data_IF_526597527732
#
_entry.id   IF_526597527732
#
_cell.length_a   1.000
_cell.length_b   1.000
_cell.length_c   1.000
_cell.angle_alpha   90.00
_cell.angle_beta   90.00
_cell.angle_gamma   90.00
#
_symmetry.space_group_name_H-M   'P 1'
#
loop_
_entity.id
_entity.type
_entity.pdbx_description
1 polymer ?
#
# COMPACT_ATOMS: atom_id res chain seq x y z
N UNK A 1 7.43 33.77 39.52
CA UNK A 1 6.43 34.14 40.45
C UNK A 1 6.04 32.81 39.56
N UNK A 2 6.08 31.81 41.01
CA UNK A 2 5.61 30.33 40.71
C UNK A 2 4.92 29.48 39.37
N UNK A 3 6.13 28.66 39.20
CA UNK A 3 5.74 27.80 37.81
C UNK A 3 4.75 26.39 38.38
N UNK A 4 3.48 26.11 38.80
CA UNK A 4 2.89 24.97 38.54
C UNK A 4 3.38 23.97 37.47
N UNK A 5 3.90 23.30 38.62
CA UNK A 5 3.99 21.59 38.09
C UNK A 5 3.06 20.68 38.25
N UNK A 6 2.35 20.17 36.68
CA UNK A 6 1.63 19.10 36.95
C UNK A 6 2.11 18.20 37.73
N UNK A 7 1.52 17.51 38.96
CA UNK A 7 2.06 16.05 39.66
C UNK A 7 1.11 14.90 38.76
N UNK A 8 2.40 13.99 37.97
CA UNK A 8 1.90 12.59 37.48
C UNK A 8 1.63 11.90 38.39
N UNK A 9 0.81 11.48 38.78
CA UNK A 9 0.47 10.30 39.48
C UNK A 9 0.52 8.82 39.00
N UNK A 10 0.88 7.73 39.29
CA UNK A 10 0.86 6.58 39.01
C UNK A 10 0.03 5.74 39.16
N UNK A 11 -0.62 5.55 38.07
CA UNK A 11 -2.26 4.29 37.46
C UNK A 11 -1.08 3.32 38.30
N UNK A 12 -1.49 2.63 39.04
CA UNK A 12 -1.24 1.42 39.78
C UNK A 12 -1.65 0.13 38.44
N UNK A 13 -1.08 -0.45 38.18
CA UNK A 13 -1.44 -1.60 36.77
C UNK A 13 -1.86 -2.40 37.54
N UNK A 14 -3.02 -3.16 37.94
CA UNK A 14 -3.26 -4.26 38.46
C UNK A 14 -3.19 -5.37 37.85
N UNK A 15 -1.94 -6.20 37.74
CA UNK A 15 -1.58 -7.10 37.22
C UNK A 15 -2.84 -8.61 37.71
N UNK A 16 -3.76 -8.47 36.53
CA UNK A 16 -4.27 -9.84 35.72
C UNK A 16 -3.78 -10.69 35.73
N UNK A 17 -3.36 -11.71 36.27
CA UNK A 17 -3.02 -12.93 35.95
C UNK A 17 -3.54 -13.87 35.34
N UNK A 18 -4.16 -13.75 34.22
CA UNK A 18 -4.44 -14.79 33.70
C UNK A 18 -3.33 -15.99 33.33
N UNK A 19 -3.62 -17.00 34.27
CA UNK A 19 -2.90 -18.00 33.79
C UNK A 19 -2.60 -18.43 32.31
N UNK A 20 -1.61 -18.14 31.83
CA UNK A 20 -1.43 -18.98 29.93
C UNK A 20 -1.26 -20.84 30.43
N UNK A 21 -2.52 -21.10 29.52
CA UNK A 21 -1.73 -23.04 29.70
C UNK A 21 -0.47 -22.79 29.75
N UNK A 22 -0.12 -23.55 30.64
CA UNK A 22 1.83 -24.09 30.62
C UNK A 22 1.94 -24.94 29.34
N UNK A 23 2.58 -24.09 28.16
CA UNK A 23 3.05 -24.84 27.35
C UNK A 23 3.79 -26.25 28.47
N UNK A 24 3.24 -27.16 27.34
CA UNK A 24 3.31 -28.67 28.19
C UNK A 24 4.87 -28.95 27.44
N UNK A 25 6.14 -29.51 28.64
CA UNK A 25 6.87 -30.12 28.03
C UNK A 25 6.56 -30.91 27.28
N UNK A 26 8.01 -31.16 26.23
CA UNK A 26 7.80 -32.37 25.22
C UNK A 26 7.78 -33.98 26.17
N UNK A 27 6.53 -34.15 26.74
CA UNK A 27 6.02 -35.18 27.29
C UNK A 27 6.30 -36.26 26.15
N UNK A 28 6.52 -37.33 26.49
CA UNK A 28 6.77 -38.66 25.37
C UNK A 28 4.76 -38.70 24.79
N UNK A 29 4.21 -38.48 23.96
CA UNK A 29 3.08 -38.97 23.17
C UNK A 29 2.42 -39.96 23.66
N UNK A 30 1.55 -40.07 23.56
CA UNK A 30 0.83 -41.44 23.85
C UNK A 30 1.25 -42.36 23.11
N UNK A 31 1.15 -43.83 22.90
CA UNK A 31 1.41 -44.95 21.77
C UNK A 31 -0.02 -44.48 20.94
N UNK A 32 -0.94 -44.56 21.48
CA UNK A 32 -1.98 -44.25 21.20
C UNK A 32 -2.52 -43.16 20.56
N UNK A 33 -1.64 -42.00 20.69
CA UNK A 33 -1.73 -40.96 19.34
C UNK A 33 -0.66 -40.79 18.71
N UNK A 34 0.40 -41.25 19.16
CA UNK A 34 1.27 -41.78 17.69
C UNK A 34 0.83 -42.47 16.96
N UNK A 35 0.44 -43.46 17.02
CA UNK A 35 -0.20 -44.47 16.25
C UNK A 35 -1.43 -43.75 15.28
N UNK A 36 -2.13 -42.86 15.81
CA UNK A 36 -3.54 -42.17 15.28
C UNK A 36 -2.47 -41.35 14.79
N UNK A 37 -1.24 -40.25 14.66
CA UNK A 37 -1.12 -39.30 13.62
C UNK A 37 -0.55 -40.48 12.64
N UNK A 38 0.44 -41.15 13.00
CA UNK A 38 1.16 -42.03 11.54
C UNK A 38 0.41 -42.42 10.58
N UNK A 39 -1.05 -43.32 10.74
CA UNK A 39 -1.47 -44.23 10.60
C UNK A 39 -2.73 -43.26 9.59
N UNK A 40 -3.11 -42.40 10.24
CA UNK A 40 -4.38 -41.38 10.22
C UNK A 40 -4.33 -40.20 9.52
N UNK A 41 -3.35 -39.46 10.17
CA UNK A 41 -3.19 -37.57 10.33
C UNK A 41 -1.83 -37.61 8.82
N UNK A 42 -1.23 -38.27 9.00
CA UNK A 42 0.28 -37.83 8.12
C UNK A 42 0.30 -38.70 6.37
N UNK A 43 -1.06 -39.52 6.45
CA UNK A 43 -1.28 -39.34 5.31
C UNK A 43 -2.16 -38.39 4.95
N UNK A 44 -3.40 -37.85 5.41
CA UNK A 44 -3.94 -36.91 4.48
C UNK A 44 -2.94 -35.47 4.88
N UNK A 45 -2.14 -35.01 5.26
CA UNK A 45 -0.85 -34.16 5.01
C UNK A 45 -0.04 -34.16 4.18
N UNK A 46 0.43 -35.66 3.74
CA UNK A 46 1.10 -35.93 2.96
C UNK A 46 0.91 -35.93 1.43
N UNK A 47 -0.48 -36.39 1.43
CA UNK A 47 -1.04 -36.29 0.03
C UNK A 47 -1.60 -35.42 0.05
N UNK A 48 -2.34 -34.65 0.64
CA UNK A 48 -3.55 -33.60 0.18
C UNK A 48 -2.88 -32.51 0.56
N UNK A 49 -2.09 -32.12 1.14
CA UNK A 49 -1.46 -30.79 1.91
C UNK A 49 0.34 -30.57 1.13
N UNK A 50 0.29 -31.59 1.08
CA UNK A 50 2.11 -31.15 1.00
C UNK A 50 2.90 -30.22 -0.52
N UNK A 51 1.92 -30.65 -1.69
CA UNK A 51 2.03 -30.28 -2.34
C UNK A 51 2.04 -28.61 -2.61
N UNK A 52 1.42 -27.83 -1.70
CA UNK A 52 1.70 -26.71 -1.06
C UNK A 52 1.74 -26.14 -0.06
N UNK A 53 2.13 -26.92 0.99
CA UNK A 53 2.43 -26.14 2.51
C UNK A 53 3.72 -27.79 2.92
N UNK A 54 4.61 -27.62 2.01
CA UNK A 54 5.92 -28.56 2.48
C UNK A 54 6.76 -27.90 2.20
N UNK A 55 8.33 -27.52 2.62
CA UNK A 55 9.25 -27.26 2.42
C UNK A 55 9.93 -27.30 0.57
N UNK A 56 9.74 -29.11 0.43
CA UNK A 56 9.70 -28.98 -0.93
C UNK A 56 9.28 -28.51 -2.01
N UNK A 57 8.04 -27.87 -1.45
CA UNK A 57 6.72 -27.37 -2.24
C UNK A 57 7.59 -26.20 -3.26
N UNK A 58 7.03 -25.87 -5.08
CA UNK A 58 7.39 -25.26 -5.73
C UNK A 58 7.01 -23.80 -5.18
N UNK A 59 6.11 -23.70 -4.49
CA UNK A 59 5.70 -22.35 -4.01
C UNK A 59 4.95 -22.72 -2.19
N UNK A 60 5.53 -22.45 -1.22
CA UNK A 60 4.98 -22.55 -0.43
C UNK A 60 3.87 -21.91 -0.24
N UNK A 61 2.56 -21.72 0.26
CA UNK A 61 1.26 -21.11 -0.07
C UNK A 61 1.12 -20.61 1.74
N UNK A 62 0.70 -19.24 1.26
CA UNK A 62 0.35 -18.93 2.80
C UNK A 62 1.35 -19.04 3.95
N UNK A 63 2.33 -19.04 3.65
CA UNK A 63 3.30 -18.90 4.56
C UNK A 63 3.24 -20.31 4.80
N UNK A 64 2.62 -21.42 4.95
CA UNK A 64 2.43 -22.75 5.95
C UNK A 64 3.15 -23.80 5.65
N UNK A 65 3.58 -24.31 6.81
CA UNK A 65 4.14 -25.56 6.45
C UNK A 65 3.33 -26.98 7.48
N UNK A 66 2.57 -28.12 6.65
CA UNK A 66 2.10 -28.69 7.44
C UNK A 66 3.24 -30.07 7.07
N UNK A 67 3.85 -30.27 6.59
CA UNK A 67 5.08 -31.24 6.45
C UNK A 67 5.84 -31.29 8.18
N UNK A 68 5.44 -30.85 8.66
CA UNK A 68 6.15 -30.83 10.25
C UNK A 68 5.70 -30.15 11.44
N UNK A 69 5.77 -30.73 12.27
CA UNK A 69 5.05 -29.83 13.66
C UNK A 69 5.18 -28.26 14.10
N UNK A 70 6.64 -28.35 14.36
CA UNK A 70 7.04 -26.09 13.86
C UNK A 70 6.39 -25.56 13.23
N UNK A 71 6.11 -25.95 11.75
CA UNK A 71 5.10 -25.31 10.96
C UNK A 71 3.95 -24.75 11.09
N UNK A 72 3.39 -25.63 11.59
CA UNK A 72 1.60 -25.50 11.62
C UNK A 72 1.70 -25.32 13.57
N UNK A 73 2.23 -25.34 14.11
CA UNK A 73 2.43 -24.35 15.43
C UNK A 73 3.15 -23.18 14.65
N UNK A 74 3.75 -23.02 14.11
CA UNK A 74 4.18 -21.15 13.94
C UNK A 74 3.09 -20.52 13.31
N UNK A 75 1.78 -21.20 12.33
CA UNK A 75 0.89 -20.95 11.44
C UNK A 75 1.60 -20.41 10.09
N UNK A 76 0.33 -19.69 9.38
CA UNK A 76 0.61 -18.97 8.27
C UNK A 76 0.95 -17.73 7.89
N UNK A 77 0.09 -17.41 7.06
CA UNK A 77 0.02 -15.80 6.56
C UNK A 77 -1.10 -15.35 7.61
N UNK A 78 -1.91 -15.69 7.60
CA UNK A 78 -3.03 -15.46 8.32
C UNK A 78 -3.35 -15.90 10.03
N UNK A 79 -2.00 -16.01 10.50
CA UNK A 79 -1.85 -16.47 12.35
C UNK A 79 -1.86 -18.15 12.17
N UNK A 80 -2.58 -18.50 13.58
CA UNK A 80 -2.29 -19.72 13.67
C UNK A 80 -3.66 -20.49 13.09
N UNK A 81 -2.84 -21.71 12.59
CA UNK A 81 -4.27 -22.53 11.83
C UNK A 81 -4.60 -23.08 12.32
N UNK A 82 -4.39 -24.15 13.53
CA UNK A 82 -4.58 -25.27 14.51
C UNK A 82 -4.46 -24.72 15.82
N UNK A 83 -5.75 -24.45 16.65
CA UNK A 83 -5.99 -24.26 18.06
C UNK A 83 -6.02 -25.75 18.63
N UNK A 84 -4.92 -26.15 19.11
CA UNK A 84 -4.61 -27.81 20.24
C UNK A 84 -6.29 -27.48 21.24
N UNK A 85 -7.11 -28.72 20.85
CA UNK A 85 -8.63 -28.83 21.80
C UNK A 85 -9.56 -27.94 21.36
N UNK A 86 -9.32 -27.04 20.35
CA UNK A 86 -10.59 -26.99 19.31
C UNK A 86 -10.45 -26.80 18.30
N UNK A 87 -11.25 -27.56 17.51
CA UNK A 87 -11.61 -27.66 16.08
C UNK A 87 -12.53 -26.87 15.67
N UNK A 88 -12.96 -26.51 16.33
CA UNK A 88 -14.07 -24.90 15.69
C UNK A 88 -13.37 -23.65 15.50
N UNK A 89 -12.43 -23.24 16.15
CA UNK A 89 -11.81 -22.45 16.34
C UNK A 89 -10.66 -22.74 15.50
N UNK A 90 -10.34 -23.68 15.01
CA UNK A 90 -8.80 -23.83 13.79
C UNK A 90 -9.56 -24.25 12.68
N UNK A 91 -8.66 -22.61 12.20
CA UNK A 91 -8.84 -22.54 10.87
C UNK A 91 -8.38 -23.68 9.74
N UNK A 92 -7.74 -24.52 9.98
CA UNK A 92 -7.62 -25.46 9.22
C UNK A 92 -8.42 -26.53 8.85
N UNK A 93 -9.69 -26.83 9.88
CA UNK A 93 -10.84 -27.39 9.93
C UNK A 93 -12.18 -26.14 9.05
N UNK A 94 -11.89 -25.76 9.49
CA UNK A 94 -12.69 -24.47 8.51
C UNK A 94 -12.58 -24.75 6.71
N UNK A 95 -11.36 -24.28 6.55
CA UNK A 95 -11.04 -24.51 5.34
C UNK A 95 -11.23 -25.70 4.42
N UNK A 96 -10.43 -27.10 5.28
CA UNK A 96 -10.97 -28.32 4.99
C UNK A 96 -12.65 -29.04 4.83
N UNK A 97 -13.43 -28.12 5.54
CA UNK A 97 -14.84 -28.30 5.75
C UNK A 97 -15.27 -27.81 4.37
N UNK A 98 -15.02 -26.59 3.78
CA UNK A 98 -15.21 -25.82 2.69
C UNK A 98 -16.51 -24.82 3.60
N UNK A 99 -15.89 -23.72 4.14
CA UNK A 99 -16.68 -22.88 5.17
C UNK A 99 -16.94 -21.92 4.56
N UNK A 100 -17.78 -21.49 3.80
CA UNK A 100 -17.90 -20.56 3.15
C UNK A 100 -17.27 -18.95 3.11
N UNK A 101 -17.26 -18.93 4.31
CA UNK A 101 -16.18 -17.66 4.94
C UNK A 101 -14.83 -17.51 4.66
N UNK A 102 -14.59 -18.91 3.99
CA UNK A 102 -12.72 -19.32 4.29
C UNK A 102 -12.60 -19.88 2.65
N UNK A 103 -11.69 -19.39 1.57
CA UNK A 103 -11.07 -20.16 0.80
C UNK A 103 -10.77 -21.77 0.83
N UNK A 104 -11.37 -22.48 0.08
CA UNK A 104 -11.31 -24.00 0.06
C UNK A 104 -10.48 -24.56 0.19
N UNK A 105 -9.87 -25.76 0.84
CA UNK A 105 -8.90 -26.53 0.78
C UNK A 105 -8.58 -27.88 1.13
N UNK A 106 -8.37 -28.66 0.33
CA UNK A 106 -7.70 -28.25 -0.87
C UNK A 106 -8.80 -27.56 -2.03
N UNK A 107 -7.93 -26.62 -2.62
CA UNK A 107 -8.90 -26.14 -3.97
C UNK A 107 -9.49 -26.63 -5.18
N UNK A 108 -9.26 -27.72 -5.16
CA UNK A 108 -9.28 -28.19 -6.11
C UNK A 108 -10.72 -29.72 -5.54
N UNK A 109 -10.45 -30.00 -4.83
CA UNK A 109 -11.50 -31.57 -4.07
C UNK A 109 -11.88 -31.15 -2.84
N UNK A 110 -12.87 -31.48 -2.47
CA UNK A 110 -12.99 -31.50 -0.94
C UNK A 110 -12.55 -32.97 -0.25
N UNK A 111 -11.80 -32.70 0.88
CA UNK A 111 -11.52 -34.20 1.35
C UNK A 111 -12.68 -35.40 1.88
N UNK A 112 -12.28 -36.50 1.91
CA UNK A 112 -13.28 -37.60 2.25
C UNK A 112 -13.87 -36.69 3.42
N UNK A 113 -15.35 -37.36 4.02
CA UNK A 113 -15.92 -37.03 4.67
C UNK A 113 -15.12 -37.66 6.23
N UNK A 114 -14.24 -39.02 6.41
CA UNK A 114 -13.68 -39.59 7.41
C UNK A 114 -12.40 -38.74 7.45
N UNK A 115 -11.84 -37.94 6.33
CA UNK A 115 -10.43 -37.26 6.46
C UNK A 115 -10.49 -36.39 7.29
N UNK A 116 -11.87 -35.65 6.88
CA UNK A 116 -12.30 -34.20 7.97
C UNK A 116 -12.54 -34.85 9.37
N UNK A 117 -12.89 -35.45 9.31
CA UNK A 117 -13.47 -36.78 10.93
C UNK A 117 -11.94 -36.79 11.56
N UNK A 118 -11.33 -37.44 11.04
CA UNK A 118 -9.68 -37.55 11.69
C UNK A 118 -8.80 -36.26 11.60
N UNK A 119 -9.38 -35.48 11.02
CA UNK A 119 -8.33 -34.02 11.34
C UNK A 119 -8.74 -33.50 12.92
N UNK A 120 -10.69 -33.28 12.59
CA UNK A 120 -11.38 -32.87 13.70
C UNK A 120 -11.01 -33.26 15.07
N UNK A 121 -10.74 -34.85 14.63
CA UNK A 121 -10.61 -35.70 16.27
C UNK A 121 -9.32 -35.39 16.70
N UNK A 122 -8.00 -35.25 15.45
CA UNK A 122 -6.55 -35.03 15.40
C UNK A 122 -6.18 -33.55 16.80
N UNK A 123 -7.02 -32.13 16.16
CA UNK A 123 -7.30 -31.22 16.91
C UNK A 123 -7.93 -31.63 18.16
N UNK A 124 -9.09 -31.78 18.03
CA UNK A 124 -9.47 -32.19 19.55
C UNK A 124 -8.78 -32.77 20.57
N UNK A 125 -7.81 -34.09 20.33
CA UNK A 125 -6.55 -34.90 21.23
C UNK A 125 -5.89 -33.70 21.43
N UNK A 126 -5.91 -32.54 20.93
CA UNK A 126 -4.69 -31.43 21.52
C UNK A 126 -3.64 -31.55 20.31
N UNK A 127 -3.74 -31.94 19.05
CA UNK A 127 -2.71 -31.79 18.04
C UNK A 127 -1.53 -32.52 18.33
N UNK A 128 -1.67 -34.07 18.80
CA UNK A 128 -0.38 -34.44 18.84
C UNK A 128 0.53 -34.62 17.92
N UNK A 129 1.55 -34.58 17.64
CA UNK A 129 2.68 -34.84 16.44
C UNK A 129 3.70 -35.42 16.96
N UNK A 130 4.16 -36.41 16.41
CA UNK A 130 5.61 -36.85 16.52
C UNK A 130 6.41 -36.47 16.08
N UNK A 131 6.07 -35.68 14.85
CA UNK A 131 7.48 -35.40 14.04
C UNK A 131 8.50 -33.77 14.59
N UNK A 132 9.60 -34.23 14.95
CA UNK A 132 11.07 -33.15 15.62
C UNK A 132 11.28 -32.23 14.62
N UNK A 133 11.26 -32.23 13.09
CA UNK A 133 11.97 -31.77 12.68
C UNK A 133 11.59 -30.07 12.90
N UNK A 134 12.75 -29.42 12.94
CA UNK A 134 12.92 -28.20 13.10
C UNK A 134 12.58 -27.49 12.10
N UNK A 135 11.78 -26.34 11.92
CA UNK A 135 12.06 -25.25 10.46
C UNK A 135 13.59 -24.50 10.67
N UNK A 136 14.06 -25.65 9.43
CA UNK A 136 15.01 -25.01 9.19
C UNK A 136 15.70 -23.38 9.37
N UNK A 137 16.57 -22.55 9.60
CA UNK A 137 16.65 -21.02 9.85
C UNK A 137 16.74 -20.18 8.32
N UNK A 138 17.12 -21.18 7.81
CA UNK A 138 17.31 -20.53 6.14
C UNK A 138 15.51 -20.89 5.85
N UNK A 139 15.17 -21.12 6.28
CA UNK A 139 13.27 -20.56 5.46
C UNK A 139 12.72 -19.84 6.00
N UNK A 140 13.21 -19.75 7.14
CA UNK A 140 12.61 -18.13 8.01
C UNK A 140 13.46 -17.40 7.94
N UNK A 141 14.69 -17.37 7.44
CA UNK A 141 15.69 -15.93 7.06
C UNK A 141 15.53 -15.45 5.41
N UNK A 142 14.46 -16.48 4.43
CA UNK A 142 14.13 -16.61 3.27
C UNK A 142 13.13 -15.40 2.97
N UNK A 143 12.31 -15.05 3.73
CA UNK A 143 10.94 -14.31 3.31
C UNK A 143 11.18 -13.04 3.70
N UNK A 144 11.87 -12.50 5.28
CA UNK A 144 11.87 -11.17 5.43
C UNK A 144 13.58 -10.76 6.09
N UNK A 145 14.19 -10.33 5.33
CA UNK A 145 15.26 -9.82 5.75
C UNK A 145 15.47 -8.01 6.11
N UNK A 146 14.84 -7.88 7.34
CA UNK A 146 14.36 -6.84 7.79
C UNK A 146 15.92 -5.37 7.29
N UNK A 147 16.87 -6.18 7.41
CA UNK A 147 18.34 -5.42 7.56
C UNK A 147 18.53 -4.87 6.10
N UNK A 148 18.84 -5.82 5.18
CA UNK A 148 18.64 -5.76 4.10
C UNK A 148 18.09 -5.30 3.25
N UNK A 149 16.57 -5.13 3.48
CA UNK A 149 15.07 -4.49 3.20
C UNK A 149 15.56 -2.54 3.29
N UNK A 150 15.97 -3.01 4.50
CA UNK A 150 16.33 -0.70 5.01
C UNK A 150 17.93 -0.43 4.63
N UNK A 151 18.52 -1.16 3.80
CA UNK A 151 19.39 -1.02 3.22
C UNK A 151 19.06 -0.80 1.55
N UNK A 152 17.69 -0.97 1.59
CA UNK A 152 17.05 -0.14 -0.04
C UNK A 152 17.49 1.20 -0.27
N UNK A 153 17.68 1.49 -1.69
CA UNK A 153 18.23 3.41 -1.92
C UNK A 153 16.98 3.75 -1.53
N UNK A 154 15.52 3.68 -1.81
CA UNK A 154 14.89 4.39 -1.72
C UNK A 154 14.18 4.75 -0.02
N UNK A 155 15.02 3.77 1.05
CA UNK A 155 14.73 3.92 1.89
C UNK A 155 16.15 4.85 3.13
N UNK A 156 16.80 4.55 1.75
CA UNK A 156 18.23 5.77 2.67
C UNK A 156 17.40 7.20 2.65
N UNK A 157 18.66 7.71 3.67
CA UNK A 157 18.70 9.42 4.06
C UNK A 157 19.27 9.65 2.44
N UNK A 158 18.00 11.09 2.00
CA UNK A 158 18.55 11.75 0.58
C UNK A 158 19.97 12.23 1.14
N UNK A 159 21.36 12.27 0.48
CA UNK A 159 22.13 12.24 0.82
C UNK A 159 22.82 13.30 -0.48
N UNK A 160 23.89 14.12 -0.52
CA UNK A 160 24.83 14.48 -1.75
C UNK A 160 24.93 13.91 -2.85
N UNK A 161 24.36 13.67 -3.91
CA UNK A 161 24.36 13.02 -5.22
C UNK A 161 26.02 13.82 -5.66
N UNK A 162 26.21 13.38 -6.33
CA UNK A 162 27.55 13.85 -7.36
C UNK A 162 26.96 14.26 -8.54
N UNK A 163 27.25 15.50 -9.25
CA UNK A 163 26.86 15.57 -10.66
C UNK A 163 27.78 15.04 -11.11
N UNK A 164 27.26 14.07 -12.20
CA UNK A 164 28.13 13.70 -13.29
C UNK A 164 29.42 14.70 -14.40
N UNK A 165 30.90 14.51 -14.22
CA UNK A 165 31.13 14.80 -15.15
C UNK A 165 30.79 14.46 -16.70
N UNK A 166 30.79 14.90 -17.28
CA UNK A 166 30.12 15.17 -19.08
C UNK A 166 31.12 15.43 -19.88
N UNK A 167 31.78 14.53 -21.15
CA UNK A 167 32.50 14.89 -22.12
C UNK A 167 31.68 16.59 -23.10
N UNK A 168 30.76 16.45 -23.10
CA UNK A 168 29.93 17.73 -23.58
C UNK A 168 29.55 18.55 -22.59
N UNK A 169 30.49 19.86 -22.49
CA UNK A 169 29.86 21.29 -21.79
C UNK A 169 28.74 21.68 -22.54
N UNK A 170 28.56 21.67 -23.39
CA UNK A 170 27.98 22.82 -24.39
C UNK A 170 26.16 22.11 -24.29
N UNK A 171 25.91 21.25 -24.19
CA UNK A 171 24.77 20.31 -24.41
C UNK A 171 23.83 20.65 -23.25
N UNK A 172 24.65 20.60 -21.69
CA UNK A 172 23.52 20.41 -20.51
C UNK A 172 23.16 22.46 -20.16
N UNK A 173 22.30 22.50 -19.93
CA UNK A 173 21.87 23.39 -19.05
C UNK A 173 21.67 23.66 -17.74
N UNK A 174 21.60 22.68 -17.23
CA UNK A 174 21.61 22.54 -15.75
C UNK A 174 22.26 20.71 -15.24
N UNK A 175 22.37 21.23 -14.21
CA UNK A 175 22.76 19.72 -13.66
C UNK A 175 21.88 18.31 -13.72
N UNK A 176 20.49 18.62 -13.86
CA UNK A 176 19.66 17.25 -14.18
C UNK A 176 20.28 16.99 -15.83
N UNK A 177 19.98 17.69 -16.86
CA UNK A 177 20.97 17.46 -17.97
C UNK A 177 22.26 16.56 -18.10
N UNK A 178 23.54 16.98 -17.08
CA UNK A 178 24.13 15.90 -16.91
C UNK A 178 23.83 14.57 -16.18
N UNK A 179 23.08 14.65 -15.71
CA UNK A 179 23.02 12.83 -15.16
C UNK A 179 22.28 12.53 -16.79
N UNK A 180 21.65 13.09 -16.97
CA UNK A 180 20.86 12.37 -18.56
C UNK A 180 21.85 12.49 -19.53
N UNK A 181 22.77 13.46 -20.03
CA UNK A 181 23.51 13.28 -20.83
C UNK A 181 24.98 11.63 -20.48
N UNK A 182 25.12 11.99 -19.20
CA UNK A 182 26.49 10.69 -19.06
C UNK A 182 25.62 9.15 -18.77
N UNK A 183 24.19 9.46 -18.52
CA UNK A 183 23.56 8.56 -18.95
C UNK A 183 23.09 7.92 -20.30
N UNK A 184 24.17 8.31 -21.53
CA UNK A 184 23.13 8.35 -22.52
C UNK A 184 24.84 8.38 -23.03
N UNK A 185 25.91 8.52 -22.62
CA UNK A 185 27.52 8.65 -22.83
C UNK A 185 27.83 6.96 -22.45
N UNK A 186 27.14 6.37 -21.40
CA UNK A 186 27.65 5.26 -21.31
C UNK A 186 27.01 4.29 -21.97
N UNK A 187 25.91 4.55 -22.87
CA UNK A 187 25.35 3.68 -24.19
C UNK A 187 26.32 3.72 -25.12
N UNK A 188 26.93 5.06 -25.09
CA UNK A 188 27.44 5.65 -26.34
C UNK A 188 26.19 6.23 -27.32
N UNK A 189 25.50 7.20 -26.65
CA UNK A 189 24.36 7.63 -27.29
C UNK A 189 24.28 9.24 -27.52
N UNK A 190 23.51 9.58 -28.40
CA UNK A 190 23.84 11.31 -28.29
C UNK A 190 22.69 11.74 -27.91
N UNK A 191 22.39 12.93 -27.62
CA UNK A 191 21.18 13.78 -27.67
C UNK A 191 20.48 13.83 -29.03
N UNK A 192 19.17 13.99 -28.66
CA UNK A 192 18.59 14.02 -30.35
C UNK A 192 18.84 16.00 -30.66
N UNK A 193 18.87 15.98 -31.55
CA UNK A 193 18.35 17.55 -32.01
C UNK A 193 17.31 18.46 -31.51
N UNK A 194 17.92 19.90 -30.80
CA UNK A 194 16.69 20.76 -30.52
C UNK A 194 15.34 20.37 -31.15
N UNK A 195 14.02 20.30 -30.74
CA UNK A 195 12.47 20.35 -31.07
C UNK A 195 12.94 21.84 -32.05
N UNK A 196 11.66 22.20 -32.86
CA UNK A 196 11.64 23.20 -33.44
C UNK A 196 10.52 23.93 -32.50
N UNK A 197 10.61 25.35 -32.59
CA UNK A 197 9.67 26.28 -31.67
C UNK A 197 8.50 25.72 -31.74
N UNK A 198 7.62 25.27 -32.64
CA UNK A 198 6.23 24.37 -33.23
C UNK A 198 6.12 23.41 -32.17
N UNK A 199 7.15 22.67 -32.38
CA UNK A 199 7.37 21.08 -31.53
C UNK A 199 7.09 21.65 -29.73
N UNK A 200 7.82 22.42 -29.75
CA UNK A 200 8.25 22.79 -28.23
C UNK A 200 6.74 23.93 -27.55
N UNK A 201 6.50 24.89 -28.66
CA UNK A 201 5.41 25.36 -28.03
C UNK A 201 4.05 24.44 -27.74
N UNK A 202 3.79 23.03 -28.71
CA UNK A 202 3.02 22.07 -28.24
C UNK A 202 3.20 21.02 -27.40
N UNK A 203 4.10 21.00 -27.19
CA UNK A 203 4.64 20.16 -25.90
C UNK A 203 4.27 20.61 -24.73
N UNK A 204 4.70 22.22 -24.36
CA UNK A 204 4.48 23.19 -22.84
C UNK A 204 3.18 23.13 -22.86
N UNK A 205 2.58 23.90 -24.07
CA UNK A 205 1.10 24.26 -23.66
C UNK A 205 0.02 22.89 -23.43
N UNK A 206 0.67 21.58 -23.86
CA UNK A 206 -0.05 20.15 -23.46
C UNK A 206 0.18 19.73 -22.25
N UNK A 207 1.58 20.30 -21.75
CA UNK A 207 1.94 19.72 -20.40
C UNK A 207 1.50 20.31 -19.41
N UNK A 208 1.51 21.55 -19.27
CA UNK A 208 0.94 22.98 -18.31
C UNK A 208 0.00 22.74 -18.67
N UNK A 209 -1.34 22.59 -19.75
CA UNK A 209 -2.84 22.33 -19.59
C UNK A 209 -3.42 21.67 -20.06
N UNK A 210 -3.07 20.71 -20.64
CA UNK A 210 -4.05 19.31 -21.39
C UNK A 210 -4.16 20.16 -22.49
N UNK A 211 -4.12 21.55 -23.24
CA UNK A 211 -4.75 21.77 -24.45
C UNK A 211 -3.92 22.05 -25.53
N UNK A 212 -4.12 22.00 -26.87
CA UNK A 212 -3.33 22.47 -27.61
C UNK A 212 -3.17 23.69 -27.75
N UNK A 213 -1.99 24.92 -28.41
CA UNK A 213 -1.88 25.98 -28.65
C UNK A 213 -2.88 26.36 -29.80
N UNK A 214 -3.31 27.93 -29.18
CA UNK A 214 -4.42 28.16 -30.84
C UNK A 214 -3.21 28.88 -31.69
N UNK A 215 -4.17 28.85 -32.79
CA UNK A 215 -3.07 29.56 -34.15
C UNK A 215 -2.63 30.63 -33.53
N UNK A 216 -3.35 31.35 -33.17
CA UNK A 216 -2.40 32.84 -32.81
C UNK A 216 -1.19 33.10 -31.78
N UNK A 217 -1.46 31.95 -30.72
CA UNK A 217 -0.16 31.98 -29.64
C UNK A 217 0.57 31.24 -30.20
N UNK A 218 0.53 30.46 -31.63
CA UNK A 218 1.19 29.81 -32.71
C UNK A 218 2.13 30.96 -33.13
N UNK A 219 1.47 31.76 -34.25
CA UNK A 219 2.05 32.70 -34.60
C UNK A 219 2.94 33.73 -33.89
N UNK A 220 2.12 34.34 -32.64
CA UNK A 220 3.00 35.17 -31.81
C UNK A 220 4.21 34.69 -31.39
N UNK A 221 3.98 33.41 -30.57
CA UNK A 221 5.48 32.87 -30.50
C UNK A 221 6.81 32.55 -31.72
N UNK A 222 6.14 32.13 -32.94
CA UNK A 222 7.04 31.98 -33.84
C UNK A 222 7.54 33.71 -34.25
N UNK A 223 6.83 34.58 -34.12
CA UNK A 223 7.43 35.89 -34.70
C UNK A 223 8.17 36.67 -33.51
N UNK A 224 7.84 36.14 -32.23
CA UNK A 224 8.95 36.71 -30.89
C UNK A 224 10.41 35.88 -31.13
N UNK A 225 11.41 36.76 -31.79
CA UNK A 225 13.12 36.02 -31.61
C UNK A 225 13.56 36.59 -30.55
N UNK A 226 13.03 37.29 -29.42
CA UNK A 226 13.94 38.12 -28.64
C UNK A 226 14.44 36.98 -27.49
N UNK A 227 14.99 37.21 -27.02
CA UNK A 227 15.32 36.61 -25.63
C UNK A 227 14.56 36.24 -24.26
N UNK A 228 14.19 34.55 -24.25
CA UNK A 228 13.24 34.69 -22.96
C UNK A 228 12.13 34.68 -23.81
N UNK A 229 11.88 34.30 -24.88
CA UNK A 229 10.49 34.37 -25.78
C UNK A 229 10.05 32.41 -25.05
N UNK A 230 10.74 31.76 -24.95
CA UNK A 230 10.02 30.60 -24.61
C UNK A 230 9.54 30.59 -23.20
N UNK A 231 10.36 31.34 -22.06
CA UNK A 231 10.18 31.32 -21.04
C UNK A 231 8.70 32.41 -20.77
N UNK A 232 8.53 33.27 -21.51
CA UNK A 232 7.57 34.29 -21.34
C UNK A 232 6.39 33.21 -21.74
N UNK A 233 6.05 32.29 -22.63
CA UNK A 233 5.18 30.90 -22.98
C UNK A 233 5.14 30.67 -21.93
N UNK A 234 6.29 29.76 -21.06
CA UNK A 234 6.03 29.32 -19.98
C UNK A 234 5.38 30.02 -18.48
N UNK A 235 5.62 30.96 -18.22
CA UNK A 235 5.12 32.04 -17.33
C UNK A 235 3.69 32.27 -17.68
N UNK A 236 3.57 32.61 -18.64
CA UNK A 236 1.89 32.27 -19.36
C UNK A 236 0.86 31.63 -19.12
N UNK A 237 1.16 29.75 -19.49
CA UNK A 237 0.91 29.12 -18.85
C UNK A 237 0.69 28.33 -17.66
N UNK A 238 1.79 28.58 -17.04
CA UNK A 238 1.65 28.83 -15.66
C UNK A 238 0.44 29.46 -14.91
N UNK A 239 0.39 30.89 -15.68
CA UNK A 239 -0.60 32.06 -14.64
C UNK A 239 -2.26 31.30 -15.13
N UNK A 240 -2.16 30.27 -16.14
CA UNK A 240 -3.36 30.41 -17.12
C UNK A 240 -4.67 29.03 -15.87
N UNK A 241 -5.93 29.72 -16.06
CA UNK A 241 -6.44 28.53 -14.61
C UNK A 241 -6.20 27.19 -15.34
N UNK A 242 -6.37 26.89 -16.34
CA UNK A 242 -6.22 25.78 -17.10
C UNK A 242 -5.24 24.73 -16.81
N UNK A 243 -3.97 25.35 -15.99
CA UNK A 243 -2.91 24.74 -15.56
C UNK A 243 -3.50 24.13 -14.30
N UNK A 244 -4.29 24.42 -13.21
CA UNK A 244 -5.07 24.56 -12.32
C UNK A 244 -6.04 23.11 -12.51
N UNK A 245 -6.67 23.18 -13.50
CA UNK A 245 -7.09 22.22 -14.00
C UNK A 245 -6.58 20.73 -14.75
N UNK A 246 -5.69 20.81 -15.04
CA UNK A 246 -4.49 19.61 -15.30
C UNK A 246 -3.77 19.36 -14.52
N UNK A 247 -3.34 19.50 -13.64
CA UNK A 247 -2.51 19.32 -12.84
C UNK A 247 -3.21 18.55 -11.35
N UNK A 248 -4.16 19.02 -11.21
CA UNK A 248 -5.14 18.62 -10.75
C UNK A 248 -5.82 17.02 -10.79
N UNK A 249 -6.08 17.27 -11.96
CA UNK A 249 -6.42 15.62 -12.76
C UNK A 249 -4.80 14.37 -12.12
N UNK A 250 -3.88 14.75 -11.95
CA UNK A 250 -3.12 13.80 -11.94
C UNK A 250 -2.96 13.59 -9.98
N UNK A 251 -3.42 14.66 -9.23
CA UNK A 251 -3.56 14.47 -8.07
C UNK A 251 -4.94 13.72 -8.10
N UNK A 252 -5.64 13.77 -8.52
CA UNK A 252 -6.85 13.16 -8.50
C UNK A 252 -7.00 11.46 -8.66
N UNK A 253 -6.09 11.05 -9.81
CA UNK A 253 -5.67 10.02 -10.10
C UNK A 253 -4.53 9.00 -8.86
N UNK A 254 -3.97 10.06 -8.39
CA UNK A 254 -3.28 9.26 -7.06
C UNK A 254 -4.24 8.87 -6.04
N UNK A 255 -4.97 10.10 -5.65
CA UNK A 255 -6.34 9.43 -4.65
C UNK A 255 -7.77 8.91 -5.13
N UNK A 256 -7.15 8.44 -6.38
CA UNK A 256 -8.16 7.86 -6.81
C UNK A 256 -9.95 8.61 -7.30
N UNK A 257 -9.66 9.30 -7.37
CA UNK A 257 -10.90 10.07 -7.58
C UNK A 257 -11.89 9.68 -8.21
N UNK A 258 -13.30 9.85 -8.20
CA UNK A 258 -14.77 8.99 -8.72
C UNK A 258 -15.47 9.95 -8.26
N UNK A 259 -16.43 10.10 -9.18
CA UNK A 259 -17.94 10.84 -8.69
C UNK A 259 -19.20 9.81 -8.81
N UNK A 260 -18.95 8.33 -8.57
CA UNK A 260 -19.61 7.48 -7.94
C UNK A 260 -19.07 6.19 -7.30
N UNK A 261 -19.48 5.55 -6.58
CA UNK A 261 -18.90 4.73 -6.11
C UNK A 261 -18.19 3.14 -7.21
N UNK A 262 -19.34 3.43 -7.94
CA UNK A 262 -18.37 2.02 -8.91
C UNK A 262 -18.73 0.79 -8.26
N UNK A 263 -19.50 0.57 -7.83
CA UNK A 263 -20.45 -0.91 -7.15
C UNK A 263 -21.38 -1.29 -7.83
N UNK A 264 -22.12 -2.46 -8.09
CA UNK A 264 -22.80 -2.79 -8.41
C UNK A 264 -24.44 -2.03 -8.45
N UNK A 265 -24.32 -0.75 -7.72
CA UNK A 265 -26.01 0.24 -7.59
C UNK A 265 -25.17 1.41 -8.19
N UNK A 266 -23.67 1.87 -8.43
CA UNK A 266 -22.92 3.19 -8.88
C UNK A 266 -23.80 4.10 -8.59
N UNK A 267 -23.74 4.63 -7.11
CA UNK A 267 -24.35 5.60 -6.46
C UNK A 267 -23.01 6.98 -6.75
N UNK A 268 -24.03 7.83 -7.30
CA UNK A 268 -23.32 9.65 -7.45
C UNK A 268 -22.60 9.45 -5.92
N UNK A 269 -21.63 10.31 -5.77
CA UNK A 269 -21.01 10.71 -4.55
C UNK A 269 -21.40 12.20 -4.36
N UNK A 270 -22.22 12.95 -3.77
CA UNK A 270 -22.53 14.07 -3.42
C UNK A 270 -21.41 14.42 -3.02
N UNK A 271 -21.56 15.88 -3.49
CA UNK A 271 -20.39 16.82 -3.64
C UNK A 271 -18.99 17.14 -3.73
N UNK A 272 -18.65 15.78 -4.38
CA UNK A 272 -17.40 15.23 -4.50
C UNK A 272 -16.65 16.10 -6.00
N UNK A 273 -17.65 17.16 -6.53
CA UNK A 273 -16.95 18.16 -7.03
C UNK A 273 -16.14 19.01 -6.35
N UNK A 274 -16.66 19.17 -5.18
CA UNK A 274 -15.95 20.18 -4.33
C UNK A 274 -14.55 20.27 -4.02
N UNK A 275 -14.13 18.97 -3.89
CA UNK A 275 -12.75 18.55 -3.79
C UNK A 275 -12.11 18.60 -4.68
N UNK A 276 -12.52 18.58 -6.18
CA UNK A 276 -11.82 18.46 -7.18
C UNK A 276 -11.74 20.06 -7.45
N UNK A 277 -12.45 20.97 -7.36
CA UNK A 277 -12.60 22.49 -7.04
C UNK A 277 -11.52 23.11 -6.80
N UNK A 278 -11.39 22.41 -5.14
CA UNK A 278 -10.38 22.52 -4.56
C UNK A 278 -8.98 22.26 -4.76
N UNK A 279 -8.47 21.35 -5.62
CA UNK A 279 -7.58 20.47 -5.94
C UNK A 279 -7.16 21.78 -7.32
N UNK A 280 -8.03 22.37 -8.26
CA UNK A 280 -8.15 22.95 -9.65
C UNK A 280 -7.30 24.31 -8.81
N UNK A 281 -8.29 24.93 -7.53
CA UNK A 281 -7.71 26.17 -7.23
C UNK A 281 -6.17 26.07 -6.14
N UNK A 282 -6.28 25.16 -5.30
CA UNK A 282 -4.66 24.57 -4.77
C UNK A 282 -3.51 24.54 -5.70
N UNK A 283 -4.04 24.04 -6.91
CA UNK A 283 -2.75 24.08 -7.99
C UNK A 283 -2.43 26.19 -8.68
N UNK A 284 -3.51 26.44 -8.69
CA UNK A 284 -3.53 27.54 -9.27
C UNK A 284 -2.99 28.55 -8.80
N UNK A 285 -3.33 28.39 -7.05
CA UNK A 285 -2.59 29.69 -5.83
C UNK A 285 -1.19 28.85 -5.71
N UNK A 286 -0.59 28.00 -6.52
CA UNK A 286 0.58 27.53 -6.13
C UNK A 286 1.27 27.39 -4.27
N UNK A 287 -0.17 26.31 -3.70
CA UNK A 287 -0.21 26.02 -2.44
C UNK A 287 1.07 25.27 -2.18
N UNK A 288 2.34 25.63 -1.27
CA UNK A 288 3.33 24.89 -1.15
C UNK A 288 2.96 23.52 -0.66
N UNK A 289 3.55 22.58 -1.41
CA UNK A 289 3.34 21.19 -0.67
C UNK A 289 3.28 20.57 0.27
N UNK A 290 4.23 21.13 1.66
CA UNK A 290 4.03 21.32 3.18
C UNK A 290 2.94 21.38 3.58
N UNK A 291 2.45 22.69 2.87
CA UNK A 291 0.79 23.22 3.53
C UNK A 291 -0.10 22.67 2.92
N UNK A 292 -0.17 21.98 1.38
CA UNK A 292 -1.40 21.20 0.78
C UNK A 292 -1.24 19.82 1.93
N UNK A 293 -0.04 19.16 1.76
CA UNK A 293 -0.08 17.89 2.81
C UNK A 293 -0.81 17.86 4.11
N UNK A 294 -0.51 19.27 4.77
CA UNK A 294 -1.10 19.84 6.06
C UNK A 294 -3.20 19.66 6.01
N UNK A 295 -3.19 20.42 4.80
CA UNK A 295 -4.63 20.50 4.34
C UNK A 295 -4.81 19.06 3.86
N UNK A 296 -4.44 18.27 3.09
CA UNK A 296 -4.96 16.86 2.98
C UNK A 296 -5.62 16.10 4.23
N UNK A 297 -4.46 16.41 5.29
CA UNK A 297 -4.65 15.46 6.30
C UNK A 297 -5.43 15.70 7.50
N UNK A 298 -5.65 17.35 7.82
CA UNK A 298 -6.09 17.68 8.74
C UNK A 298 -6.40 18.52 8.78
N UNK A 299 -7.10 19.46 7.35
CA UNK A 299 -7.49 20.63 7.09
C UNK A 299 -8.66 21.63 7.53
N UNK A 300 -9.49 20.35 8.04
CA UNK A 300 -10.52 20.61 8.87
C UNK A 300 -9.93 21.62 10.79
N UNK A 301 -9.32 20.93 10.73
CA UNK A 301 -8.36 21.12 12.20
C UNK A 301 -7.32 22.31 12.15
N UNK A 302 -7.07 22.87 11.29
CA UNK A 302 -6.12 23.89 11.11
C UNK A 302 -6.73 25.29 12.03
N UNK A 303 -5.42 25.74 12.56
CA UNK A 303 -6.00 26.73 13.21
C UNK A 303 -5.97 28.25 12.80
N UNK A 304 -5.51 28.34 11.70
CA UNK A 304 -5.45 28.87 10.44
C UNK A 304 -5.59 28.70 9.23
N UNK A 305 -6.65 28.53 8.94
CA UNK A 305 -6.62 27.84 7.65
C UNK A 305 -6.09 28.87 6.12
N UNK A 306 -6.54 28.08 5.02
CA UNK A 306 -6.45 28.82 4.12
C UNK A 306 -7.69 29.72 3.84
N UNK A 307 -7.96 30.30 3.13
CA UNK A 307 -9.02 31.26 2.95
C UNK A 307 -9.03 31.71 0.97
N UNK A 308 -9.81 31.79 0.39
CA UNK A 308 -9.82 32.34 -0.81
C UNK A 308 -9.62 33.54 -0.62
N UNK A 309 -9.18 34.13 -1.87
CA UNK A 309 -9.16 35.31 -2.37
C UNK A 309 -9.97 36.28 -2.04
N UNK A 310 -11.45 36.03 -1.78
CA UNK A 310 -12.61 36.94 -1.61
C UNK A 310 -12.67 37.07 0.54
N UNK A 311 -11.40 36.14 1.22
CA UNK A 311 -11.78 35.83 2.43
C UNK A 311 -13.35 35.29 2.61
N UNK A 312 -14.20 34.59 2.03
CA UNK A 312 -15.29 34.48 2.23
C UNK A 312 -15.46 32.28 2.41
N UNK A 313 -14.68 32.06 1.79
CA UNK A 313 -14.33 30.11 1.58
C UNK A 313 -13.41 29.69 2.69
N UNK A 314 -13.30 28.87 3.44
CA UNK A 314 -12.27 27.90 4.05
C UNK A 314 -11.82 26.83 3.14
N UNK A 315 -10.95 27.15 2.74
CA UNK A 315 -10.74 26.73 1.36
C UNK A 315 -9.49 24.83 1.98
N UNK A 316 -9.08 25.03 3.43
CA UNK A 316 -8.28 24.03 3.71
C UNK A 316 -8.94 22.70 4.54
N UNK A 317 -10.86 23.26 4.40
CA UNK A 317 -11.70 21.93 5.23
C UNK A 317 -11.94 21.00 4.19
N UNK A 318 -11.80 21.71 2.77
CA UNK A 318 -11.91 20.69 1.49
C UNK A 318 -10.62 19.73 1.38
N UNK A 319 -9.27 20.19 1.71
CA UNK A 319 -8.09 19.15 1.95
C UNK A 319 -8.59 17.57 2.37
N UNK A 320 -9.17 17.42 3.37
CA UNK A 320 -9.77 15.72 3.71
C UNK A 320 -10.59 15.44 2.90
N UNK A 321 -11.22 15.88 1.82
CA UNK A 321 -11.95 15.26 0.84
C UNK A 321 -11.86 13.72 0.47
N UNK A 322 -10.69 13.74 -0.25
CA UNK A 322 -10.20 12.48 -0.65
C UNK A 322 -10.30 10.94 0.49
N UNK A 323 -10.25 11.23 1.48
CA UNK A 323 -10.50 10.40 2.80
C UNK A 323 -12.07 9.82 2.48
N UNK A 324 -12.95 10.59 1.41
CA UNK A 324 -14.23 10.12 1.22
C UNK A 324 -14.31 9.70 -0.03
N UNK A 325 -13.22 9.46 -0.72
CA UNK A 325 -12.93 8.17 -1.93
C UNK A 325 -12.61 7.27 -1.54
N UNK A 326 -13.67 6.40 -0.75
CA UNK A 326 -13.15 4.89 -0.54
C UNK A 326 -14.05 3.44 -0.69
N UNK A 327 -13.67 2.80 -0.82
CA UNK A 327 -14.62 1.66 -1.37
C UNK A 327 -15.67 1.07 -1.04
N UNK A 328 -16.13 1.40 0.28
CA UNK A 328 -17.45 1.06 1.25
C UNK A 328 -18.58 0.81 0.60
N UNK A 329 -18.89 -0.10 0.62
CA UNK A 329 -20.30 -0.62 0.10
C UNK A 329 -21.35 0.38 0.52
N UNK A 330 -22.88 0.48 -0.59
CA UNK A 330 -23.96 0.99 0.32
C UNK A 330 -24.69 0.12 0.80
N UNK A 331 -25.13 -0.07 2.43
CA UNK A 331 -25.70 -1.53 3.20
C UNK A 331 -25.08 -2.28 3.20
N UNK A 332 -23.70 -2.77 3.31
CA UNK A 332 -23.00 -3.88 3.34
C UNK A 332 -23.79 -4.90 4.23
N UNK A 333 -23.71 -6.25 3.91
CA UNK A 333 -24.08 -6.77 4.94
C UNK A 333 -23.42 -7.23 5.92
N UNK A 334 -22.12 -7.31 5.91
CA UNK A 334 -20.94 -7.53 7.03
C UNK A 334 -20.48 -5.81 7.17
N UNK A 335 -20.57 -5.53 8.51
CA UNK A 335 -20.42 -3.57 8.69
C UNK A 335 -18.88 -3.41 9.16
N UNK A 336 -18.25 -4.44 9.71
CA UNK A 336 -17.36 -4.60 10.24
C UNK A 336 -16.72 -4.61 9.09
N UNK A 337 -16.36 -5.76 8.39
CA UNK A 337 -15.54 -6.10 6.90
C UNK A 337 -15.62 -4.66 6.18
N UNK A 338 -17.12 -4.21 5.99
CA UNK A 338 -16.98 -2.97 5.31
C UNK A 338 -16.26 -1.58 6.08
N UNK A 339 -16.05 -1.35 7.46
CA UNK A 339 -15.57 -0.80 7.90
C UNK A 339 -13.68 -0.86 8.23
N UNK A 340 -13.89 -2.11 8.27
CA UNK A 340 -12.26 -2.96 7.82
C UNK A 340 -11.85 -2.21 6.41
N UNK A 341 -12.26 -2.09 5.68
CA UNK A 341 -11.84 -2.04 4.14
C UNK A 341 -11.87 -0.41 4.48
N UNK A 342 -13.03 0.10 4.69
CA UNK A 342 -12.55 1.66 4.42
C UNK A 342 -11.55 2.12 4.94
N UNK A 343 -10.89 1.57 6.22
CA UNK A 343 -9.76 2.39 6.58
C UNK A 343 -8.61 1.27 5.81
N UNK A 344 -8.83 0.30 5.79
CA UNK A 344 -7.52 0.09 4.45
C UNK A 344 -7.11 0.81 3.67
N UNK A 345 -8.07 1.06 2.65
CA UNK A 345 -8.29 1.77 1.42
C UNK A 345 -7.60 3.30 1.85
N UNK A 346 -8.09 4.24 3.23
CA UNK A 346 -7.77 5.22 3.54
C UNK A 346 -6.27 5.16 4.14
N UNK A 347 -5.65 4.08 4.38
CA UNK A 347 -4.32 3.87 4.77
C UNK A 347 -3.52 3.86 3.18
N UNK A 348 -3.75 2.86 2.71
CA UNK A 348 -3.35 2.51 1.01
C UNK A 348 -3.33 3.98 0.35
N UNK A 349 -4.02 4.95 -0.03
CA UNK A 349 -3.85 5.75 -0.32
C UNK A 349 -3.43 6.91 0.07
N UNK A 350 -3.64 7.20 1.35
CA UNK A 350 -2.50 8.05 1.98
C UNK A 350 -0.89 7.65 2.46
N UNK A 351 -0.92 6.46 2.53
CA UNK A 351 1.21 6.09 2.11
C UNK A 351 1.62 5.94 0.57
N UNK A 352 0.23 5.65 -0.49
CA UNK A 352 0.95 6.13 -1.64
C UNK A 352 0.98 7.27 -1.96
N UNK A 353 0.12 8.21 -1.44
CA UNK A 353 -0.17 9.69 -1.67
C UNK A 353 1.19 10.41 -1.60
N UNK A 354 1.39 9.92 -0.08
CA UNK A 354 2.51 10.94 0.60
C UNK A 354 3.64 10.54 0.66
N UNK A 355 3.94 9.28 1.00
CA UNK A 355 5.44 8.40 1.12
C UNK A 355 5.63 7.28 0.05
N UNK A 356 4.74 7.28 -1.00
CA UNK A 356 4.49 6.46 -2.21
C UNK A 356 5.60 5.25 -2.04
N UNK A 357 4.39 4.61 -0.64
CA UNK A 357 4.67 3.26 -0.49
C UNK A 357 3.39 2.50 -0.31
N UNK A 358 2.99 1.26 -0.93
CA UNK A 358 1.87 0.90 -0.58
C UNK A 358 1.99 0.14 0.56
N UNK A 359 0.83 0.51 1.69
CA UNK A 359 0.63 -0.14 2.98
C UNK A 359 -0.86 -0.80 2.66
N UNK A 360 -1.01 -2.04 2.40
CA UNK A 360 -2.54 -2.47 2.39
C UNK A 360 -2.56 -4.12 3.08
N UNK A 361 -3.26 -4.94 3.37
CA UNK A 361 -3.51 -5.81 3.41
C UNK A 361 -3.60 -6.90 2.75
N UNK A 362 -2.40 -7.46 2.73
CA UNK A 362 -1.76 -8.09 2.04
C UNK A 362 -3.02 -9.79 1.77
#
# INVERSE_FOLDING_TARGET
MNFLRPVIRPLAALAIWGGAPAAGTAGDLSPGDREFFESRIRPILSDECSKCHAQDAEKIKGGLLLDRKAGWVRGGDSGAVVIPGDPDGSLLIRMVEHDPDYDPMPPKSKLKPRQIADLREWVRRGAPDPRLEEIGEEVLASEFDLEERMGWWSLQPVGEVAVPEVEDHSWPANHYDRFVLGSLDKRGWQPAPRASREILLRRVTMTLTGLAPTEQELADYLADDSPGAYERVVDRLLASPHFGERWARHWMDVVRFAETKAFEQDYTMPFVDRYRDYLIRAFNEDVPFDHFVKEALAGDLLRVPRVDTAGARNESVAGPGFLYLTDGQHGPPDLHGDEARVFDSIINVSSVAFQGVTLACA
#
